data_IF_258884802174
#
_entry.id   IF_258884802174
#
_cell.length_a   1.000
_cell.length_b   1.000
_cell.length_c   1.000
_cell.angle_alpha   90.00
_cell.angle_beta   90.00
_cell.angle_gamma   90.00
#
_symmetry.space_group_name_H-M   'P 1'
#
loop_
_entity.id
_entity.type
_entity.pdbx_description
1 polymer ?
2 non-polymer ?
3 water ?
#
# COMPACT_ATOMS: atom_id res chain seq x y z
N UNK A 19 12.79 18.20 8.65
CA UNK A 19 12.48 17.39 7.50
C UNK A 19 12.49 18.50 6.53
N UNK A 20 12.12 18.38 5.27
CA UNK A 20 11.53 17.25 4.63
C UNK A 20 10.03 17.14 4.78
N UNK A 21 9.39 18.21 5.25
CA UNK A 21 7.96 18.20 5.48
C UNK A 21 7.13 18.80 4.35
N UNK A 22 7.78 19.22 3.30
CA UNK A 22 7.08 19.90 2.24
C UNK A 22 6.71 19.11 1.04
N UNK A 23 7.21 17.95 0.85
CA UNK A 23 6.81 17.15 -0.34
C UNK A 23 5.40 16.68 -0.10
N UNK A 24 4.55 16.98 -1.07
CA UNK A 24 3.17 16.54 -1.00
C UNK A 24 3.06 15.21 -1.66
N UNK A 25 3.42 14.18 -0.90
CA UNK A 25 3.53 12.87 -1.49
C UNK A 25 2.24 12.28 -1.94
N UNK A 26 1.12 12.78 -1.46
CA UNK A 26 -0.19 12.32 -1.85
C UNK A 26 -0.65 12.90 -3.18
N UNK A 27 0.06 13.91 -3.65
CA UNK A 27 -0.23 14.50 -4.95
C UNK A 27 0.78 14.08 -6.01
N UNK A 28 1.00 12.79 -6.08
CA UNK A 28 2.11 12.28 -6.89
C UNK A 28 1.86 12.44 -8.38
N UNK A 29 0.63 12.44 -8.83
CA UNK A 29 0.29 12.58 -10.25
C UNK A 29 0.61 11.35 -11.10
N UNK A 30 0.83 10.19 -10.52
CA UNK A 30 1.34 9.05 -11.28
C UNK A 30 1.23 7.84 -10.43
N UNK A 31 1.32 6.65 -11.10
CA UNK A 31 1.25 5.39 -10.45
C UNK A 31 2.43 4.50 -10.80
N UNK A 32 2.58 3.44 -10.03
CA UNK A 32 3.46 2.33 -10.37
C UNK A 32 2.77 1.50 -11.44
N UNK A 33 3.61 0.87 -12.32
CA UNK A 33 3.07 0.29 -13.58
C UNK A 33 2.46 -1.10 -13.45
N UNK A 34 2.37 -1.68 -12.27
CA UNK A 34 1.80 -2.98 -12.12
C UNK A 34 0.30 -3.03 -11.91
N UNK A 35 -0.38 -1.91 -12.11
CA UNK A 35 -1.82 -1.86 -12.06
C UNK A 35 -2.28 -0.75 -12.96
N UNK A 36 -3.59 -0.50 -12.98
CA UNK A 36 -4.15 0.62 -13.70
C UNK A 36 -5.08 1.35 -12.77
N UNK A 37 -5.25 2.60 -13.04
CA UNK A 37 -6.11 3.45 -12.22
C UNK A 37 -7.10 4.17 -13.10
N UNK A 38 -8.36 4.11 -12.70
CA UNK A 38 -9.45 4.82 -13.34
C UNK A 38 -10.12 5.80 -12.33
N UNK A 39 -10.51 6.93 -12.82
CA UNK A 39 -11.32 7.85 -11.98
C UNK A 39 -12.63 8.11 -12.72
N UNK A 40 -13.73 7.81 -12.06
CA UNK A 40 -15.04 7.81 -12.66
C UNK A 40 -15.87 8.94 -12.04
N UNK A 41 -16.57 9.69 -12.87
CA UNK A 41 -17.49 10.73 -12.43
C UNK A 41 -18.72 10.16 -11.76
N UNK A 42 -19.12 10.74 -10.63
CA UNK A 42 -20.19 10.18 -9.77
C UNK A 42 -21.53 10.47 -10.37
N UNK A 43 -21.54 11.48 -11.23
CA UNK A 43 -22.76 12.06 -11.74
C UNK A 43 -23.03 11.39 -13.11
N UNK A 44 -21.99 11.22 -13.96
CA UNK A 44 -22.27 10.69 -15.32
C UNK A 44 -21.62 9.30 -15.67
N UNK A 45 -20.85 8.81 -14.72
CA UNK A 45 -20.06 7.56 -14.76
C UNK A 45 -19.13 7.38 -15.89
N UNK A 46 -18.52 8.43 -16.40
CA UNK A 46 -17.48 8.26 -17.39
C UNK A 46 -16.15 8.27 -16.70
N UNK A 47 -15.16 7.68 -17.32
CA UNK A 47 -13.81 7.76 -16.88
C UNK A 47 -13.35 9.14 -17.28
N UNK A 48 -13.06 9.95 -16.28
CA UNK A 48 -12.60 11.31 -16.49
C UNK A 48 -11.10 11.53 -16.31
N UNK A 49 -10.41 10.58 -15.71
CA UNK A 49 -9.01 10.64 -15.51
C UNK A 49 -8.54 9.15 -15.40
N UNK A 50 -7.36 8.84 -15.86
CA UNK A 50 -6.86 7.46 -15.78
C UNK A 50 -5.35 7.48 -15.85
N UNK A 51 -4.73 6.40 -15.35
CA UNK A 51 -3.34 6.24 -15.61
C UNK A 51 -3.12 6.01 -17.12
N UNK A 52 -2.00 6.48 -17.63
CA UNK A 52 -1.73 6.47 -19.05
C UNK A 52 -1.59 5.04 -19.62
N UNK A 53 -1.39 4.06 -18.76
CA UNK A 53 -1.26 2.66 -19.15
C UNK A 53 -2.57 1.88 -19.16
N UNK A 54 -3.68 2.57 -18.82
CA UNK A 54 -4.88 1.88 -18.51
C UNK A 54 -5.44 1.06 -19.70
N UNK A 55 -5.57 1.68 -20.85
CA UNK A 55 -6.06 0.96 -22.01
C UNK A 55 -5.18 -0.27 -22.33
N UNK A 56 -3.86 -0.11 -22.35
CA UNK A 56 -2.92 -1.20 -22.63
C UNK A 56 -3.09 -2.29 -21.57
N UNK A 57 -3.15 -1.88 -20.31
CA UNK A 57 -3.26 -2.79 -19.20
C UNK A 57 -4.52 -3.61 -19.16
N UNK A 58 -5.59 -3.00 -19.63
CA UNK A 58 -6.89 -3.61 -19.53
C UNK A 58 -7.42 -4.19 -20.84
N UNK A 59 -6.58 -4.23 -21.87
CA UNK A 59 -6.99 -4.75 -23.21
C UNK A 59 -8.20 -3.99 -23.73
N UNK A 60 -8.15 -2.68 -23.60
CA UNK A 60 -9.22 -1.80 -24.13
C UNK A 60 -8.64 -0.86 -25.16
N UNK A 61 -9.47 -0.45 -26.10
CA UNK A 61 -9.01 0.55 -27.08
C UNK A 61 -8.76 1.92 -26.51
N UNK A 62 -9.71 2.38 -25.76
CA UNK A 62 -9.51 3.65 -25.08
C UNK A 62 -10.23 3.54 -23.78
N UNK A 63 -9.89 4.43 -22.89
CA UNK A 63 -10.59 4.54 -21.60
C UNK A 63 -11.01 5.97 -21.27
N UNK A 64 -10.20 6.97 -21.62
CA UNK A 64 -10.56 8.29 -21.21
C UNK A 64 -11.80 8.74 -21.92
N UNK A 65 -12.76 9.24 -21.16
CA UNK A 65 -14.01 9.73 -21.65
C UNK A 65 -15.05 8.66 -21.90
N UNK A 66 -14.69 7.40 -21.67
CA UNK A 66 -15.57 6.31 -21.96
C UNK A 66 -16.49 6.07 -20.77
N UNK A 67 -17.76 5.83 -21.03
CA UNK A 67 -18.64 5.42 -19.96
C UNK A 67 -18.26 4.11 -19.33
N UNK A 68 -18.36 4.00 -18.00
CA UNK A 68 -18.08 2.78 -17.34
C UNK A 68 -18.91 1.64 -17.92
N UNK A 69 -20.10 1.96 -18.40
CA UNK A 69 -20.97 0.95 -19.04
C UNK A 69 -20.28 0.33 -20.23
N UNK A 70 -19.42 1.06 -20.94
CA UNK A 70 -18.67 0.53 -22.05
C UNK A 70 -17.50 -0.28 -21.58
N UNK A 71 -16.80 0.16 -20.51
CA UNK A 71 -15.57 -0.50 -19.98
C UNK A 71 -15.90 -1.92 -19.50
N UNK A 72 -16.87 -1.95 -18.60
CA UNK A 72 -17.47 -3.18 -18.18
C UNK A 72 -18.80 -2.91 -17.46
N UNK A 73 -19.87 -3.42 -18.06
CA UNK A 73 -21.20 -3.23 -17.54
C UNK A 73 -21.44 -3.80 -16.17
N UNK A 74 -20.88 -4.94 -15.88
CA UNK A 74 -21.02 -5.57 -14.61
C UNK A 74 -20.32 -4.76 -13.53
N UNK A 75 -19.18 -4.14 -13.86
CA UNK A 75 -18.47 -3.30 -12.88
C UNK A 75 -19.37 -2.08 -12.57
N UNK A 76 -19.97 -1.46 -13.55
CA UNK A 76 -20.85 -0.32 -13.34
C UNK A 76 -21.96 -0.72 -12.43
N UNK A 77 -22.57 -1.86 -12.68
CA UNK A 77 -23.61 -2.38 -11.81
C UNK A 77 -23.14 -2.55 -10.34
N UNK A 78 -21.90 -3.03 -10.16
CA UNK A 78 -21.29 -3.21 -8.81
C UNK A 78 -21.06 -1.87 -8.13
N UNK A 79 -20.65 -0.89 -8.90
CA UNK A 79 -20.34 0.44 -8.37
C UNK A 79 -21.55 1.24 -7.98
N UNK A 80 -22.66 1.09 -8.69
CA UNK A 80 -23.78 1.99 -8.49
C UNK A 80 -24.29 2.19 -7.03
N UNK A 81 -24.45 1.09 -6.27
CA UNK A 81 -24.88 1.19 -4.89
C UNK A 81 -23.89 1.93 -4.03
N UNK A 82 -22.62 1.98 -4.42
CA UNK A 82 -21.65 2.67 -3.63
C UNK A 82 -21.77 4.20 -3.80
N UNK A 83 -22.67 4.66 -4.66
CA UNK A 83 -22.80 6.08 -4.93
C UNK A 83 -23.90 6.70 -4.08
N UNK A 84 -24.47 5.90 -3.20
CA UNK A 84 -25.42 6.36 -2.22
C UNK A 84 -24.62 6.97 -1.08
N UNK A 85 -24.79 8.30 -0.88
CA UNK A 85 -24.01 8.99 0.17
C UNK A 85 -24.32 8.53 1.58
N UNK A 86 -25.43 7.83 1.74
CA UNK A 86 -25.79 7.30 3.05
C UNK A 86 -25.29 5.88 3.25
N UNK A 87 -24.69 5.25 2.22
CA UNK A 87 -24.16 3.90 2.40
C UNK A 87 -23.09 3.67 1.36
N UNK A 88 -22.01 4.43 1.43
CA UNK A 88 -21.02 4.40 0.39
C UNK A 88 -20.25 3.08 0.40
N UNK A 89 -19.99 2.56 1.58
CA UNK A 89 -19.42 1.22 1.72
C UNK A 89 -18.09 1.03 1.02
N UNK A 90 -17.24 2.02 1.07
CA UNK A 90 -15.90 2.00 0.52
C UNK A 90 -14.91 2.32 1.67
N UNK A 91 -13.64 1.89 1.51
CA UNK A 91 -13.07 1.09 0.35
C UNK A 91 -13.67 -0.30 0.20
N UNK A 92 -13.58 -0.83 -1.03
CA UNK A 92 -14.15 -2.12 -1.28
C UNK A 92 -13.31 -2.77 -2.36
N UNK A 93 -13.25 -4.08 -2.31
CA UNK A 93 -12.48 -4.87 -3.28
C UNK A 93 -13.41 -5.78 -4.07
N UNK A 94 -13.51 -5.55 -5.37
CA UNK A 94 -14.45 -6.30 -6.12
C UNK A 94 -13.83 -7.05 -7.27
N UNK A 95 -14.37 -8.24 -7.54
CA UNK A 95 -13.91 -9.04 -8.65
C UNK A 95 -14.54 -8.44 -9.90
N UNK A 96 -13.77 -8.34 -10.99
CA UNK A 96 -14.38 -7.97 -12.26
C UNK A 96 -13.54 -8.56 -13.40
N UNK A 97 -14.15 -8.57 -14.58
CA UNK A 97 -13.50 -9.02 -15.76
C UNK A 97 -13.63 -7.90 -16.77
N UNK A 98 -12.50 -7.53 -17.33
CA UNK A 98 -12.42 -6.36 -18.20
C UNK A 98 -11.61 -6.72 -19.42
N UNK A 99 -12.04 -6.21 -20.56
CA UNK A 99 -11.26 -6.07 -21.73
C UNK A 99 -11.59 -7.14 -22.73
N UNK A 100 -10.97 -7.05 -23.90
CA UNK A 100 -11.08 -8.12 -24.88
C UNK A 100 -9.68 -8.32 -25.51
N UNK A 101 -9.05 -9.48 -25.26
CA UNK A 101 -9.67 -10.54 -24.47
C UNK A 101 -9.88 -10.17 -23.01
N UNK A 102 -10.73 -10.91 -22.33
CA UNK A 102 -11.17 -10.63 -20.99
C UNK A 102 -10.21 -11.29 -20.01
N UNK A 103 -9.90 -10.56 -18.93
CA UNK A 103 -8.97 -10.91 -17.90
C UNK A 103 -9.69 -10.60 -16.59
N UNK A 104 -9.42 -11.38 -15.59
CA UNK A 104 -9.95 -11.09 -14.27
C UNK A 104 -9.07 -10.16 -13.46
N UNK A 105 -9.71 -9.17 -12.79
CA UNK A 105 -9.00 -8.13 -12.00
C UNK A 105 -9.65 -8.10 -10.65
N UNK A 106 -8.90 -7.63 -9.69
CA UNK A 106 -9.52 -7.12 -8.45
C UNK A 106 -9.50 -5.62 -8.50
N UNK A 107 -10.70 -5.03 -8.41
CA UNK A 107 -10.84 -3.62 -8.39
C UNK A 107 -10.95 -3.13 -6.97
N UNK A 108 -9.94 -2.37 -6.56
CA UNK A 108 -9.95 -1.72 -5.25
C UNK A 108 -10.54 -0.29 -5.41
N UNK A 109 -11.69 0.06 -4.86
CA UNK A 109 -12.36 1.31 -5.18
C UNK A 109 -12.50 2.05 -3.87
N UNK A 110 -12.26 3.36 -3.93
CA UNK A 110 -12.48 4.33 -2.86
C UNK A 110 -12.79 5.66 -3.48
N UNK A 111 -13.33 6.50 -2.63
CA UNK A 111 -13.71 7.88 -3.01
C UNK A 111 -12.92 8.89 -2.19
N UNK A 112 -12.08 9.65 -2.86
CA UNK A 112 -11.39 10.72 -2.23
C UNK A 112 -12.46 11.78 -2.00
N UNK A 113 -12.15 12.72 -1.11
CA UNK A 113 -13.12 13.83 -0.85
C UNK A 113 -13.61 14.55 -2.08
N UNK A 114 -12.72 14.82 -3.02
CA UNK A 114 -13.16 15.41 -4.28
C UNK A 114 -12.41 14.67 -5.40
N UNK A 115 -12.90 14.74 -6.64
CA UNK A 115 -12.21 14.18 -7.81
C UNK A 115 -12.93 13.04 -8.46
N UNK A 116 -13.89 12.47 -7.77
CA UNK A 116 -14.67 11.34 -8.30
C UNK A 116 -14.42 10.03 -7.59
N UNK A 117 -14.72 8.92 -8.23
CA UNK A 117 -14.54 7.61 -7.63
C UNK A 117 -13.29 6.96 -8.22
N UNK A 118 -12.35 6.53 -7.40
CA UNK A 118 -11.11 5.93 -7.88
C UNK A 118 -11.22 4.41 -7.84
N UNK A 119 -10.91 3.80 -8.98
CA UNK A 119 -10.85 2.34 -9.13
C UNK A 119 -9.43 1.92 -9.52
N UNK A 120 -8.76 1.18 -8.66
CA UNK A 120 -7.42 0.70 -8.95
C UNK A 120 -7.49 -0.76 -9.21
N UNK A 121 -6.89 -1.17 -10.31
CA UNK A 121 -7.07 -2.54 -10.77
C UNK A 121 -5.75 -3.29 -10.82
N UNK A 122 -5.78 -4.46 -10.17
CA UNK A 122 -4.67 -5.41 -10.25
C UNK A 122 -5.16 -6.67 -10.90
N UNK A 123 -4.27 -7.30 -11.64
CA UNK A 123 -4.60 -8.59 -12.24
C UNK A 123 -4.81 -9.61 -11.15
N UNK A 124 -5.83 -10.45 -11.29
CA UNK A 124 -5.97 -11.55 -10.40
C UNK A 124 -4.87 -12.57 -10.78
N UNK A 125 -4.36 -13.22 -9.77
CA UNK A 125 -3.28 -14.16 -10.00
C UNK A 125 -3.23 -15.13 -8.87
N UNK A 126 -2.21 -15.97 -8.92
CA UNK A 126 -1.96 -16.89 -7.84
C UNK A 126 -1.72 -16.10 -6.54
N UNK A 127 -2.32 -16.55 -5.45
CA UNK A 127 -2.06 -15.93 -4.16
C UNK A 127 -1.35 -16.94 -3.28
N UNK A 128 -0.60 -16.42 -2.32
CA UNK A 128 0.17 -17.26 -1.41
C UNK A 128 -0.77 -18.02 -0.49
N UNK A 129 -0.49 -19.28 -0.17
CA UNK A 129 -1.38 -20.05 0.69
C UNK A 129 -0.87 -20.17 2.10
N UNK A 130 -1.64 -19.68 3.07
CA UNK A 130 -1.19 -19.61 4.47
C UNK A 130 -1.77 -20.64 5.42
N UNK A 131 -2.56 -21.54 4.91
CA UNK A 131 -3.26 -22.52 5.71
C UNK A 131 -2.40 -23.48 6.56
N UNK A 132 -1.16 -23.71 6.17
CA UNK A 132 -0.26 -24.60 6.95
C UNK A 132 0.81 -23.92 7.75
N UNK A 133 0.90 -22.60 7.67
CA UNK A 133 2.05 -21.92 8.23
C UNK A 133 1.76 -20.68 9.03
N UNK A 134 0.60 -20.14 8.79
CA UNK A 134 0.17 -19.00 9.54
C UNK A 134 -0.07 -19.35 11.00
N UNK A 135 -0.67 -20.50 11.29
CA UNK A 135 -1.05 -20.80 12.68
C UNK A 135 0.17 -20.91 13.67
N UNK A 136 1.24 -21.54 13.26
CA UNK A 136 2.40 -21.70 14.14
C UNK A 136 3.01 -20.34 14.42
N UNK A 137 2.99 -19.46 13.43
CA UNK A 137 3.57 -18.13 13.60
C UNK A 137 2.69 -17.30 14.46
N UNK A 138 1.39 -17.46 14.38
CA UNK A 138 0.47 -16.70 15.21
C UNK A 138 0.55 -17.19 16.63
N UNK A 139 0.67 -18.49 16.78
CA UNK A 139 0.81 -19.06 18.11
C UNK A 139 2.00 -18.46 18.80
N UNK A 140 3.11 -18.36 18.10
CA UNK A 140 4.30 -17.84 18.70
C UNK A 140 4.04 -16.41 19.20
N UNK A 141 3.43 -15.57 18.39
CA UNK A 141 3.07 -14.18 18.78
C UNK A 141 2.25 -14.19 20.07
N UNK A 142 1.33 -15.13 20.17
CA UNK A 142 0.43 -15.20 21.28
C UNK A 142 1.16 -15.51 22.58
N UNK A 143 2.34 -16.11 22.50
CA UNK A 143 3.12 -16.42 23.68
C UNK A 143 4.04 -15.29 24.13
N UNK A 144 4.26 -14.29 23.30
CA UNK A 144 5.17 -13.24 23.61
C UNK A 144 4.81 -12.51 24.89
N UNK A 145 5.79 -12.35 25.75
CA UNK A 145 5.55 -11.76 27.05
C UNK A 145 6.26 -10.44 27.24
N UNK A 146 6.98 -9.95 26.23
CA UNK A 146 7.70 -8.76 26.22
C UNK A 146 7.64 -8.09 24.89
N UNK A 147 8.03 -6.84 24.82
CA UNK A 147 8.03 -6.14 23.55
C UNK A 147 9.11 -6.73 22.63
N UNK A 148 10.23 -7.06 23.17
CA UNK A 148 11.28 -7.78 22.44
C UNK A 148 10.75 -9.06 21.79
N UNK A 149 10.13 -9.91 22.57
CA UNK A 149 9.58 -11.15 22.04
C UNK A 149 8.54 -10.85 21.00
N UNK A 150 7.64 -9.90 21.27
CA UNK A 150 6.58 -9.62 20.36
C UNK A 150 7.10 -9.13 19.05
N UNK A 151 8.06 -8.27 19.05
CA UNK A 151 8.60 -7.76 17.77
C UNK A 151 9.44 -8.81 17.01
N UNK A 152 10.16 -9.64 17.74
CA UNK A 152 10.90 -10.69 17.12
C UNK A 152 9.95 -11.65 16.49
N UNK A 153 8.86 -11.98 17.15
CA UNK A 153 7.87 -12.86 16.62
C UNK A 153 7.13 -12.25 15.43
N UNK A 154 6.96 -10.91 15.45
CA UNK A 154 6.33 -10.22 14.36
C UNK A 154 7.15 -10.36 13.06
N UNK A 155 8.44 -10.13 13.16
CA UNK A 155 9.24 -10.27 11.94
C UNK A 155 9.24 -11.70 11.37
N UNK A 156 9.22 -12.71 12.23
CA UNK A 156 9.16 -14.07 11.75
C UNK A 156 7.81 -14.32 11.12
N UNK A 157 6.74 -13.82 11.74
CA UNK A 157 5.42 -14.03 11.20
C UNK A 157 5.32 -13.40 9.80
N UNK A 158 5.69 -12.13 9.69
CA UNK A 158 5.57 -11.48 8.40
C UNK A 158 6.52 -12.11 7.33
N UNK A 159 7.70 -12.52 7.71
CA UNK A 159 8.60 -13.22 6.73
C UNK A 159 7.92 -14.49 6.28
N UNK A 160 7.36 -15.23 7.19
CA UNK A 160 6.71 -16.47 6.87
C UNK A 160 5.45 -16.33 6.05
N UNK A 161 4.73 -15.23 6.15
CA UNK A 161 3.51 -15.03 5.40
C UNK A 161 3.80 -14.39 4.05
N UNK A 162 4.90 -13.67 3.92
CA UNK A 162 5.11 -12.87 2.77
C UNK A 162 6.29 -13.26 1.87
N UNK A 163 7.28 -13.89 2.45
CA UNK A 163 8.45 -14.37 1.71
C UNK A 163 9.48 -13.31 1.31
N UNK A 164 9.41 -12.14 1.94
CA UNK A 164 10.41 -11.13 1.69
C UNK A 164 11.78 -11.53 2.26
N UNK A 165 12.83 -11.11 1.57
CA UNK A 165 14.19 -11.39 1.92
C UNK A 165 14.62 -10.92 3.31
N UNK A 166 14.07 -9.77 3.73
CA UNK A 166 14.36 -9.12 5.05
C UNK A 166 13.07 -8.51 5.58
N UNK A 167 12.79 -8.80 6.84
CA UNK A 167 11.64 -8.18 7.54
C UNK A 167 12.15 -7.58 8.85
N UNK A 168 11.68 -6.32 9.11
CA UNK A 168 12.09 -5.53 10.26
C UNK A 168 10.86 -4.97 10.96
N UNK A 169 11.01 -4.71 12.28
CA UNK A 169 10.15 -3.76 13.01
C UNK A 169 11.01 -2.55 13.15
N UNK A 170 10.54 -1.44 12.57
CA UNK A 170 11.16 -0.14 12.62
C UNK A 170 10.34 0.67 13.65
N UNK A 171 10.95 0.86 14.79
CA UNK A 171 10.30 1.48 15.93
C UNK A 171 10.81 2.89 16.15
N UNK A 172 9.88 3.85 16.37
CA UNK A 172 10.30 5.18 16.69
C UNK A 172 10.59 5.28 18.20
N UNK A 173 11.76 5.78 18.54
CA UNK A 173 12.10 5.93 19.92
C UNK A 173 11.50 7.24 20.47
N UNK A 174 11.87 7.54 21.70
CA UNK A 174 11.29 8.65 22.45
C UNK A 174 11.62 9.98 21.82
N UNK A 175 12.67 10.04 21.03
CA UNK A 175 13.02 11.22 20.25
C UNK A 175 12.61 11.20 18.80
N UNK A 176 11.82 10.22 18.42
CA UNK A 176 11.35 10.10 17.05
C UNK A 176 12.31 9.50 16.04
N UNK A 177 13.46 9.06 16.55
CA UNK A 177 14.46 8.43 15.73
C UNK A 177 13.89 7.07 15.38
N UNK A 178 14.32 6.58 14.26
CA UNK A 178 13.92 5.25 13.79
C UNK A 178 14.91 4.23 14.24
N UNK A 179 14.49 3.17 14.84
CA UNK A 179 15.39 2.09 15.21
C UNK A 179 14.89 0.80 14.59
N UNK A 180 15.87 0.05 14.00
CA UNK A 180 15.55 -1.27 13.51
C UNK A 180 15.59 -2.22 14.70
N UNK A 181 14.45 -2.39 15.33
CA UNK A 181 14.35 -2.94 16.64
C UNK A 181 14.35 -4.48 16.57
N UNK A 182 13.77 -5.06 15.52
CA UNK A 182 13.79 -6.51 15.27
C UNK A 182 14.03 -6.65 13.82
N UNK A 183 14.65 -7.80 13.48
CA UNK A 183 14.96 -8.12 12.09
C UNK A 183 15.15 -9.61 11.90
N UNK A 184 14.62 -10.11 10.80
CA UNK A 184 15.08 -11.39 10.31
C UNK A 184 15.32 -11.28 8.83
N UNK A 185 16.21 -12.15 8.31
CA UNK A 185 16.51 -12.14 6.90
C UNK A 185 17.05 -13.49 6.46
N UNK A 186 16.96 -13.73 5.19
CA UNK A 186 17.51 -14.96 4.64
C UNK A 186 18.99 -14.93 4.89
N UNK A 187 19.54 -16.11 5.12
CA UNK A 187 20.96 -16.24 5.51
C UNK A 187 21.90 -15.60 4.47
N UNK A 188 22.93 -14.96 4.91
CA UNK A 188 23.87 -14.32 4.06
C UNK A 188 23.63 -12.87 3.77
N UNK A 189 22.44 -12.37 4.02
CA UNK A 189 22.16 -10.98 3.73
C UNK A 189 22.63 -10.09 4.89
N UNK A 190 22.73 -8.81 4.61
CA UNK A 190 23.17 -7.85 5.63
C UNK A 190 22.16 -7.74 6.80
N UNK A 191 22.53 -7.71 8.06
CA UNK A 191 21.65 -7.35 9.17
C UNK A 191 21.65 -5.88 9.38
N UNK A 192 20.47 -5.32 9.24
CA UNK A 192 20.23 -3.93 9.64
C UNK A 192 19.83 -3.79 11.13
N UNK A 193 19.66 -4.91 11.82
CA UNK A 193 19.33 -4.91 13.27
C UNK A 193 20.23 -3.96 14.00
N UNK A 194 19.58 -3.06 14.77
CA UNK A 194 20.30 -2.07 15.56
C UNK A 194 20.65 -0.79 14.88
N UNK A 195 20.35 -0.66 13.60
CA UNK A 195 20.65 0.57 12.94
C UNK A 195 19.66 1.69 13.45
N UNK A 196 20.11 2.89 13.61
CA UNK A 196 19.25 3.95 14.12
C UNK A 196 19.38 5.07 13.11
N UNK A 197 18.27 5.72 12.85
CA UNK A 197 18.15 6.71 11.82
C UNK A 197 17.45 8.00 12.33
N UNK A 198 17.75 9.12 11.71
CA UNK A 198 17.10 10.39 12.05
C UNK A 198 15.62 10.31 11.88
N UNK A 199 14.91 11.11 12.68
CA UNK A 199 13.47 11.18 12.60
C UNK A 199 13.01 11.61 11.22
N UNK A 200 13.70 12.52 10.57
CA UNK A 200 13.30 13.02 9.28
C UNK A 200 13.31 11.98 8.15
N UNK A 201 14.00 10.82 8.30
CA UNK A 201 13.98 9.77 7.28
C UNK A 201 12.59 9.27 7.04
N UNK A 202 11.67 9.45 8.01
CA UNK A 202 10.25 9.28 7.79
C UNK A 202 9.51 10.55 8.32
N UNK A 203 9.34 11.50 7.42
CA UNK A 203 8.74 12.80 7.81
C UNK A 203 7.36 12.62 8.39
N UNK A 204 7.01 13.62 9.32
CA UNK A 204 5.68 13.55 9.94
C UNK A 204 4.53 13.49 9.02
N UNK A 205 4.64 14.22 7.87
CA UNK A 205 3.61 14.11 6.84
C UNK A 205 3.41 12.69 6.28
N UNK A 206 4.50 11.98 6.14
CA UNK A 206 4.42 10.62 5.69
C UNK A 206 3.83 9.74 6.81
N UNK A 207 4.27 9.96 8.05
CA UNK A 207 3.74 9.18 9.13
C UNK A 207 2.23 9.34 9.24
N UNK A 208 1.76 10.59 9.08
CA UNK A 208 0.33 10.90 9.13
C UNK A 208 -0.42 10.16 8.02
N UNK A 209 0.13 10.11 6.80
CA UNK A 209 -0.50 9.36 5.76
C UNK A 209 -0.58 7.88 6.12
N UNK A 210 0.51 7.36 6.68
CA UNK A 210 0.59 5.95 7.01
C UNK A 210 -0.30 5.48 8.15
N UNK A 211 -0.81 6.43 8.93
CA UNK A 211 -1.84 6.10 9.92
C UNK A 211 -3.15 5.82 9.25
N UNK A 212 -3.38 6.38 8.06
CA UNK A 212 -4.59 6.16 7.35
C UNK A 212 -4.46 5.07 6.28
N UNK A 213 -3.34 5.10 5.59
CA UNK A 213 -3.07 4.19 4.51
C UNK A 213 -2.00 3.22 5.01
N UNK A 214 -2.47 2.13 5.57
CA UNK A 214 -1.71 1.29 6.46
C UNK A 214 -0.79 0.21 5.79
N UNK A 215 -0.91 0.07 4.49
CA UNK A 215 -0.03 -0.87 3.73
C UNK A 215 0.45 -0.17 2.47
N UNK A 216 1.74 -0.24 2.23
CA UNK A 216 2.30 0.22 0.96
C UNK A 216 3.13 -0.92 0.36
N UNK A 217 2.95 -1.07 -0.92
CA UNK A 217 3.75 -2.04 -1.66
C UNK A 217 4.48 -1.35 -2.80
N UNK A 218 5.80 -1.42 -2.81
CA UNK A 218 6.64 -0.90 -3.86
C UNK A 218 7.19 -2.15 -4.60
N UNK A 219 6.72 -2.35 -5.81
CA UNK A 219 6.99 -3.61 -6.55
C UNK A 219 8.40 -3.62 -7.10
N UNK A 220 8.86 -2.51 -7.62
CA UNK A 220 10.16 -2.40 -8.22
C UNK A 220 10.68 -0.97 -7.99
N UNK A 221 11.72 -0.72 -7.20
CA UNK A 221 12.17 0.62 -6.85
C UNK A 221 12.54 1.46 -8.07
N UNK A 222 12.94 0.79 -9.14
CA UNK A 222 13.40 1.37 -10.37
C UNK A 222 12.33 1.68 -11.40
N UNK A 223 11.07 1.55 -11.03
CA UNK A 223 9.97 1.79 -11.97
C UNK A 223 9.96 3.15 -12.60
N UNK A 224 9.39 3.14 -13.81
CA UNK A 224 9.08 4.35 -14.53
C UNK A 224 7.61 4.72 -14.16
N UNK A 225 7.43 5.84 -13.46
CA UNK A 225 6.07 6.28 -13.12
C UNK A 225 5.15 6.43 -14.29
N UNK A 226 3.92 5.98 -14.14
CA UNK A 226 2.93 6.08 -15.16
C UNK A 226 2.06 7.30 -14.83
N UNK A 227 2.17 8.35 -15.64
CA UNK A 227 1.43 9.58 -15.32
C UNK A 227 -0.06 9.43 -15.49
N UNK A 228 -0.78 10.19 -14.68
CA UNK A 228 -2.21 10.29 -14.89
C UNK A 228 -2.53 11.17 -16.10
N UNK A 229 -3.65 10.86 -16.74
CA UNK A 229 -4.10 11.61 -17.83
C UNK A 229 -5.55 11.95 -17.63
N UNK A 230 -5.85 13.23 -17.65
CA UNK A 230 -4.92 14.37 -17.49
C UNK A 230 -4.29 14.43 -16.10
N UNK A 231 -3.27 15.24 -15.90
CA UNK A 231 -2.72 15.42 -14.59
C UNK A 231 -3.73 15.96 -13.59
N UNK A 232 -4.34 17.07 -13.94
CA UNK A 232 -5.25 17.76 -13.01
C UNK A 232 -6.66 17.15 -13.17
N UNK A 233 -7.30 16.92 -12.05
CA UNK A 233 -8.65 16.43 -12.09
C UNK A 233 -9.51 17.41 -12.83
N UNK A 234 -10.33 16.92 -13.74
CA UNK A 234 -11.24 17.79 -14.46
C UNK A 234 -12.32 18.36 -13.58
N UNK A 235 -12.52 17.73 -12.46
CA UNK A 235 -13.52 18.11 -11.55
C UNK A 235 -13.00 19.19 -10.68
N UNK A 236 -11.74 19.34 -10.39
CA UNK A 236 -11.27 20.31 -9.39
C UNK A 236 -10.28 21.34 -9.92
N UNK A 237 -9.69 21.06 -11.09
CA UNK A 237 -8.53 21.77 -11.57
C UNK A 237 -7.26 21.63 -10.73
N UNK A 238 -7.26 20.70 -9.78
CA UNK A 238 -6.11 20.48 -8.91
C UNK A 238 -5.63 19.04 -9.04
N UNK A 239 -4.44 18.78 -8.53
CA UNK A 239 -3.91 17.41 -8.48
C UNK A 239 -4.86 16.48 -7.76
N UNK A 240 -4.97 15.28 -8.28
CA UNK A 240 -5.74 14.23 -7.66
C UNK A 240 -5.19 13.81 -6.31
N UNK A 241 -6.06 13.72 -5.31
CA UNK A 241 -5.65 13.23 -3.99
C UNK A 241 -5.51 11.74 -4.08
N UNK A 242 -4.25 11.28 -4.05
CA UNK A 242 -3.90 9.88 -4.17
C UNK A 242 -3.56 9.21 -2.86
N UNK A 243 -3.94 9.84 -1.73
CA UNK A 243 -3.71 9.29 -0.41
C UNK A 243 -4.15 7.89 -0.27
N UNK A 244 -5.31 7.53 -0.81
CA UNK A 244 -5.84 6.21 -0.64
C UNK A 244 -5.52 5.20 -1.76
N UNK A 245 -4.60 5.54 -2.63
CA UNK A 245 -4.29 4.70 -3.79
C UNK A 245 -3.13 3.79 -3.49
N UNK A 246 -3.36 2.52 -3.60
CA UNK A 246 -2.33 1.53 -3.41
C UNK A 246 -1.30 1.51 -4.51
N UNK A 247 -1.63 2.09 -5.67
CA UNK A 247 -0.70 2.17 -6.78
C UNK A 247 0.11 3.44 -6.81
N UNK A 248 -0.15 4.34 -5.84
CA UNK A 248 0.50 5.66 -5.83
C UNK A 248 2.06 5.60 -6.10
N UNK A 249 2.65 6.44 -6.93
CA UNK A 249 4.08 6.62 -6.99
C UNK A 249 4.59 7.15 -5.72
N UNK A 250 5.76 6.73 -5.32
CA UNK A 250 6.39 7.17 -4.08
C UNK A 250 7.44 8.23 -4.25
N UNK A 251 7.78 8.93 -3.14
CA UNK A 251 8.79 9.96 -3.16
C UNK A 251 10.11 9.46 -3.78
N UNK A 252 10.60 10.27 -4.72
CA UNK A 252 11.93 9.99 -5.28
C UNK A 252 13.05 10.01 -4.28
N UNK A 253 12.96 10.75 -3.18
CA UNK A 253 13.97 10.72 -2.17
C UNK A 253 14.02 9.34 -1.51
N UNK A 254 12.85 8.80 -1.20
CA UNK A 254 12.77 7.48 -0.61
C UNK A 254 13.27 6.40 -1.62
N UNK A 255 12.84 6.52 -2.85
CA UNK A 255 13.31 5.58 -3.88
C UNK A 255 14.82 5.64 -3.95
N UNK A 256 15.42 6.81 -4.00
CA UNK A 256 16.83 6.93 -4.00
C UNK A 256 17.52 6.30 -2.84
N UNK A 257 16.95 6.47 -1.63
CA UNK A 257 17.44 5.86 -0.43
C UNK A 257 17.54 4.31 -0.65
N UNK A 258 16.47 3.71 -1.13
CA UNK A 258 16.40 2.28 -1.32
C UNK A 258 17.39 1.86 -2.43
N UNK A 259 17.47 2.63 -3.50
CA UNK A 259 18.45 2.32 -4.52
C UNK A 259 19.83 2.33 -3.97
N UNK A 260 20.21 3.29 -3.19
CA UNK A 260 21.54 3.41 -2.66
C UNK A 260 21.81 2.19 -1.69
N UNK A 261 20.79 1.56 -1.11
CA UNK A 261 20.93 0.37 -0.26
C UNK A 261 20.98 -0.93 -1.09
N UNK A 262 20.68 -0.80 -2.36
CA UNK A 262 20.47 -1.95 -3.25
C UNK A 262 19.21 -2.71 -3.13
N UNK A 263 18.20 -2.15 -2.46
CA UNK A 263 16.93 -2.85 -2.26
C UNK A 263 16.06 -2.64 -3.49
N UNK A 264 15.38 -3.71 -3.94
CA UNK A 264 14.62 -3.64 -5.11
C UNK A 264 13.11 -3.52 -4.99
N UNK A 265 12.58 -3.94 -3.85
CA UNK A 265 11.14 -4.00 -3.61
C UNK A 265 10.93 -3.93 -2.12
N UNK A 266 9.75 -3.39 -1.74
CA UNK A 266 9.42 -3.30 -0.31
C UNK A 266 7.94 -3.52 -0.04
N UNK A 267 7.62 -3.95 1.16
CA UNK A 267 6.28 -3.98 1.71
C UNK A 267 6.43 -3.31 3.04
N UNK A 268 5.51 -2.38 3.37
CA UNK A 268 5.55 -1.76 4.69
C UNK A 268 4.13 -1.68 5.23
N UNK A 269 4.03 -1.94 6.52
CA UNK A 269 2.72 -2.03 7.20
C UNK A 269 2.85 -1.25 8.49
N UNK A 270 1.86 -0.38 8.64
CA UNK A 270 1.84 0.52 9.79
C UNK A 270 1.50 -0.20 11.07
N UNK A 271 2.15 0.19 12.14
CA UNK A 271 1.78 -0.17 13.48
C UNK A 271 1.26 1.13 14.20
N UNK A 272 -0.05 1.19 14.37
CA UNK A 272 -0.73 2.41 14.84
C UNK A 272 -1.21 2.19 16.27
N UNK A 273 -0.67 3.01 17.12
CA UNK A 273 -0.98 2.98 18.58
C UNK A 273 -1.36 4.42 19.01
N UNK A 274 -2.55 4.61 19.61
CA UNK A 274 -2.94 5.94 20.02
C UNK A 274 -3.12 6.89 18.89
N UNK A 275 -3.50 6.42 17.72
CA UNK A 275 -3.70 7.24 16.59
C UNK A 275 -2.40 7.77 16.01
N UNK A 276 -1.23 7.29 16.45
CA UNK A 276 0.05 7.76 15.95
C UNK A 276 0.78 6.53 15.42
N UNK A 277 1.71 6.80 14.54
CA UNK A 277 2.56 5.71 14.03
C UNK A 277 3.61 5.29 15.04
N UNK A 278 3.42 4.18 15.70
CA UNK A 278 4.37 3.66 16.67
C UNK A 278 5.63 3.14 15.96
N UNK A 279 5.43 2.64 14.78
CA UNK A 279 6.55 2.03 14.04
C UNK A 279 5.95 1.39 12.83
N UNK A 280 6.71 0.54 12.11
CA UNK A 280 6.31 -0.05 10.85
C UNK A 280 6.94 -1.44 10.90
N UNK A 281 6.24 -2.35 10.23
CA UNK A 281 6.83 -3.60 9.67
C UNK A 281 7.31 -3.24 8.29
N UNK A 282 8.63 -3.34 8.08
CA UNK A 282 9.27 -2.93 6.84
C UNK A 282 9.99 -4.19 6.27
N UNK A 283 9.67 -4.50 5.02
CA UNK A 283 10.22 -5.64 4.33
C UNK A 283 10.96 -5.20 3.13
N UNK A 284 12.09 -5.87 2.88
CA UNK A 284 12.90 -5.66 1.68
C UNK A 284 13.01 -6.94 0.85
N UNK A 285 13.03 -6.72 -0.45
CA UNK A 285 13.38 -7.83 -1.39
C UNK A 285 14.41 -7.33 -2.35
N UNK A 286 15.27 -8.23 -2.81
CA UNK A 286 16.31 -7.92 -3.76
C UNK A 286 15.95 -8.23 -5.19
N UNK A 287 14.73 -8.64 -5.42
CA UNK A 287 14.09 -8.71 -6.72
C UNK A 287 12.71 -8.11 -6.61
N UNK A 288 12.12 -7.81 -7.78
CA UNK A 288 10.72 -7.29 -7.73
C UNK A 288 9.81 -8.21 -7.03
N UNK A 289 8.83 -7.64 -6.32
CA UNK A 289 7.90 -8.43 -5.57
C UNK A 289 6.52 -7.75 -5.42
N UNK A 290 5.44 -8.48 -5.57
CA UNK A 290 4.10 -7.93 -5.35
C UNK A 290 3.33 -8.86 -4.44
N UNK A 291 2.54 -8.30 -3.55
CA UNK A 291 1.59 -9.12 -2.85
C UNK A 291 0.21 -8.55 -3.12
N UNK A 292 -0.72 -9.44 -3.35
CA UNK A 292 -2.02 -9.10 -3.88
C UNK A 292 -2.98 -8.69 -2.76
N UNK A 293 -4.19 -8.28 -3.13
CA UNK A 293 -5.11 -7.61 -2.23
C UNK A 293 -5.30 -8.35 -0.92
N UNK A 294 -5.60 -9.63 -0.99
CA UNK A 294 -6.02 -10.30 0.23
C UNK A 294 -4.90 -10.35 1.20
N UNK A 295 -3.68 -10.62 0.76
CA UNK A 295 -2.59 -10.67 1.70
C UNK A 295 -2.24 -9.31 2.20
N UNK A 296 -2.41 -8.26 1.41
CA UNK A 296 -2.27 -6.90 1.99
C UNK A 296 -3.25 -6.63 3.13
N UNK A 297 -4.51 -7.04 2.94
CA UNK A 297 -5.48 -6.94 3.99
C UNK A 297 -5.19 -7.75 5.22
N UNK A 298 -4.69 -8.97 5.03
CA UNK A 298 -4.29 -9.81 6.12
C UNK A 298 -3.16 -9.14 6.88
N UNK A 299 -2.16 -8.67 6.18
CA UNK A 299 -1.04 -8.00 6.78
C UNK A 299 -1.56 -6.77 7.60
N UNK A 300 -2.42 -5.97 7.04
CA UNK A 300 -2.93 -4.79 7.75
C UNK A 300 -3.56 -5.19 9.07
N UNK A 301 -4.35 -6.24 9.03
CA UNK A 301 -5.02 -6.75 10.21
C UNK A 301 -4.10 -7.34 11.24
N UNK A 302 -3.14 -8.14 10.84
CA UNK A 302 -2.15 -8.69 11.76
C UNK A 302 -1.43 -7.58 12.49
N UNK A 303 -1.08 -6.55 11.74
CA UNK A 303 -0.39 -5.46 12.31
C UNK A 303 -1.30 -4.74 13.35
N UNK A 304 -2.57 -4.60 13.07
CA UNK A 304 -3.47 -4.00 14.08
C UNK A 304 -3.57 -4.86 15.32
N UNK A 305 -3.61 -6.17 15.18
CA UNK A 305 -3.61 -7.03 16.34
C UNK A 305 -2.33 -6.91 17.14
N UNK A 306 -1.19 -6.84 16.49
CA UNK A 306 0.05 -6.70 17.16
C UNK A 306 0.09 -5.33 17.88
N UNK A 307 -0.39 -4.29 17.22
CA UNK A 307 -0.47 -2.97 17.82
C UNK A 307 -1.29 -2.95 19.11
N UNK A 308 -2.35 -3.73 19.19
CA UNK A 308 -3.12 -3.83 20.41
C UNK A 308 -2.27 -4.39 21.54
N UNK A 309 -1.37 -5.29 21.20
CA UNK A 309 -0.55 -5.94 22.21
C UNK A 309 0.54 -5.01 22.68
N UNK A 310 1.02 -4.16 21.77
CA UNK A 310 2.09 -3.25 22.11
C UNK A 310 1.55 -2.33 23.09
N UNK A 311 0.35 -1.93 22.67
CA UNK A 311 -0.31 -0.92 23.27
C UNK A 311 -0.40 -1.35 24.72
N UNK A 312 -0.95 -2.53 24.98
CA UNK A 312 -0.91 -3.12 26.31
C UNK A 312 0.44 -3.30 26.99
N UNK A 313 1.55 -3.48 26.28
CA UNK A 313 2.85 -3.79 26.89
C UNK A 313 3.60 -2.56 27.36
N UNK A 314 3.03 -1.38 27.10
CA UNK A 314 3.58 -0.06 27.41
C UNK A 314 3.68 0.85 26.23
X LIG B 1 9.31 7.06 3.59
X LIG B 1 11.32 6.13 4.66
X LIG B 1 10.06 6.05 4.32
X LIG B 1 9.42 4.82 4.77
X LIG B 1 10.46 4.13 5.47
X LIG B 1 11.57 5.02 5.32
X LIG B 1 10.36 2.82 6.16
X LIG B 1 8.03 4.33 4.57
X LIG B 1 8.19 3.29 3.43
X LIG B 1 6.86 2.69 3.08
X LIG B 1 5.82 2.87 3.64
X LIG B 1 6.91 1.90 2.14
X LIG B 1 12.91 4.80 5.83
X LIG B 1 13.15 2.38 5.30
X LIG B 1 13.60 3.49 5.88
X LIG B 1 14.86 3.31 6.55
X LIG B 1 15.15 1.90 6.33
X LIG B 1 14.02 1.43 5.56
X LIG B 1 15.72 4.26 7.27
X LIG B 1 13.91 0.25 5.13
X LIG B 1 16.34 1.21 6.84
X LIG B 1 16.37 -0.09 6.96
X LIG B 1 13.87 9.86 3.43
X LIG B 1 15.12 10.11 3.74
X LIG B 1 15.42 11.51 4.04
X LIG B 1 14.13 12.11 3.87
X LIG B 1 13.24 11.01 3.50
X LIG B 1 16.70 12.15 4.43
X LIG B 1 16.06 9.27 3.80
X LIG B 1 13.65 13.54 4.08
X LIG B 1 14.70 14.47 4.52
X LIG B 1 11.84 11.15 3.21
X LIG B 1 10.85 8.98 3.57
X LIG B 1 10.82 10.15 3.01
X LIG B 1 9.61 10.43 2.29
X LIG B 1 8.85 9.23 2.39
X LIG B 1 9.72 8.41 3.22
X LIG B 1 9.22 11.68 1.56
X LIG B 1 7.49 9.02 1.81
X LIG B 1 7.48 7.89 0.77
X LIG B 1 6.12 7.77 0.18
X LIG B 1 5.92 8.25 -0.89
X LIG B 1 5.28 7.24 0.82
#
# INVERSE_FOLDING_TARGET
MVAGHASGSPAFGTASHSNCEHEEIHLAGSIQPHGALLVVSEHDHRVIQASANAAEFLNLGSVLGVPLAEIDGDLLIKILPHLDPTAEGMPVAVRCRIGNPSTEYCGLMHRPPEGGLIIELERAGPSIDLSGTLAPALERIRTAGSLRALCDDTVLLFQQCTGYDRVMVYRFDEQGHGLVFSECHVPGLESYFGNRYPSSFIPQMARQLYVRQRVRVLVDVTYQPVPLEPRLSPLTGRDLDMSGCFLRSMSPIHLQFLKDMGVRATLAVSLVVGGKLWGLVVCHHYLPRFIRFELRAICKRLAERIATRITALES
BLA CHA NA C1A C2A C3A C4A CMA CAA CBA CGA O1A O2A CHB NB C1B C2B C3B C4B CMB OB CAB CBB NC C1C C2C C3C C4C CMC OC CAC CBC CHD ND C1D C2D C3D C4D CMD CAD CBD CGD O1D O2D
#
